data_IF_921447551085
#
_entry.id   IF_921447551085
#
_cell.length_a   1.000
_cell.length_b   1.000
_cell.length_c   1.000
_cell.angle_alpha   90.00
_cell.angle_beta   90.00
_cell.angle_gamma   90.00
#
_symmetry.space_group_name_H-M   'P 1'
#
loop_
_entity.id
_entity.type
_entity.pdbx_description
1 polymer ?
#
# COMPACT_ATOMS: atom_id res chain seq x y z
N UNK A 1 -28.68 42.91 -3.51
CA UNK A 1 -27.48 42.43 -3.55
C UNK A 1 -27.26 41.25 -4.45
N UNK A 2 -26.86 41.50 -5.62
CA UNK A 2 -27.58 40.26 -7.05
C UNK A 2 -26.69 40.79 -7.89
N UNK A 3 -26.10 41.74 -8.88
CA UNK A 3 -25.64 41.20 -9.66
C UNK A 3 -23.55 42.22 -9.86
N UNK A 4 -23.77 42.65 -9.27
CA UNK A 4 -22.49 42.62 -9.47
C UNK A 4 -21.34 41.33 -8.58
N UNK A 5 -21.71 40.40 -7.83
CA UNK A 5 -21.43 39.23 -7.27
C UNK A 5 -20.74 37.80 -8.13
N UNK A 6 -21.74 38.16 -8.79
CA UNK A 6 -21.57 37.46 -10.02
C UNK A 6 -20.89 37.46 -11.30
N UNK A 7 -20.57 38.71 -11.51
CA UNK A 7 -19.59 39.27 -12.39
C UNK A 7 -18.10 39.12 -11.80
N UNK A 8 -18.24 39.16 -11.01
CA UNK A 8 -16.45 39.39 -9.84
C UNK A 8 -16.49 37.67 -10.08
N UNK A 9 -17.14 36.83 -9.72
CA UNK A 9 -16.92 35.02 -10.01
C UNK A 9 -16.39 34.49 -11.44
N UNK A 10 -17.23 35.00 -12.51
CA UNK A 10 -17.15 34.71 -13.55
C UNK A 10 -15.64 35.76 -14.35
N UNK A 11 -15.16 36.24 -13.82
CA UNK A 11 -13.75 37.05 -14.23
C UNK A 11 -12.96 36.53 -13.22
N UNK A 12 -12.94 35.47 -12.75
CA UNK A 12 -11.69 35.24 -11.47
C UNK A 12 -11.30 33.78 -12.08
N UNK A 13 -12.90 33.11 -12.50
CA UNK A 13 -13.05 31.39 -13.08
C UNK A 13 -11.79 32.16 -14.72
N UNK A 14 -12.74 32.93 -15.24
CA UNK A 14 -11.60 33.32 -16.70
C UNK A 14 -10.19 33.56 -16.27
N UNK A 15 -9.80 34.18 -15.30
CA UNK A 15 -8.49 34.50 -14.88
C UNK A 15 -7.66 32.99 -14.44
N UNK A 16 -7.96 32.38 -13.74
CA UNK A 16 -7.69 31.12 -13.55
C UNK A 16 -7.04 30.00 -14.29
N UNK A 17 -8.47 29.94 -15.54
CA UNK A 17 -8.27 29.04 -16.88
C UNK A 17 -7.27 29.76 -17.30
N UNK A 18 -7.10 30.82 -17.88
CA UNK A 18 -5.73 31.20 -18.47
C UNK A 18 -5.03 31.38 -18.22
N UNK A 19 -4.50 31.59 -16.84
CA UNK A 19 -3.36 30.70 -16.24
C UNK A 19 -2.65 29.61 -16.51
N UNK A 20 -4.04 28.19 -15.71
CA UNK A 20 -3.72 27.04 -16.50
C UNK A 20 -3.05 26.57 -18.08
N UNK A 21 -3.64 26.81 -18.54
CA UNK A 21 -2.96 26.78 -20.08
C UNK A 21 -1.50 27.71 -20.29
N UNK A 22 -1.34 29.24 -20.03
CA UNK A 22 -0.27 29.97 -19.92
C UNK A 22 0.83 28.46 -19.48
N UNK A 23 0.88 28.11 -18.20
CA UNK A 23 1.35 27.01 -17.08
C UNK A 23 1.25 25.62 -18.17
N UNK A 24 0.52 25.18 -18.91
CA UNK A 24 1.11 24.45 -19.48
C UNK A 24 1.92 24.13 -21.05
N UNK A 25 1.71 24.79 -21.58
CA UNK A 25 2.25 25.88 -22.86
C UNK A 25 3.76 25.93 -22.23
N UNK A 26 3.70 26.45 -21.19
CA UNK A 26 5.52 26.79 -20.93
C UNK A 26 6.21 25.38 -20.50
N UNK A 27 5.27 24.68 -19.77
CA UNK A 27 5.81 22.80 -19.68
C UNK A 27 6.29 22.19 -20.94
N UNK A 28 5.39 22.47 -21.89
CA UNK A 28 5.72 21.40 -23.15
C UNK A 28 6.40 22.24 -23.70
N UNK A 29 6.75 23.35 -23.72
CA UNK A 29 8.03 24.17 -24.52
C UNK A 29 9.19 24.04 -24.12
N UNK A 30 9.24 23.54 -22.61
CA UNK A 30 10.98 23.27 -22.03
C UNK A 30 11.05 22.02 -22.01
N UNK A 31 9.67 21.02 -21.94
CA UNK A 31 9.75 19.73 -22.27
C UNK A 31 10.62 19.04 -23.63
N UNK A 32 10.17 20.20 -24.49
CA UNK A 32 10.83 19.81 -25.94
C UNK A 32 12.27 20.83 -26.24
N UNK A 33 12.42 21.56 -25.66
CA UNK A 33 13.64 21.72 -25.91
C UNK A 33 14.73 20.92 -24.95
N UNK A 34 14.30 20.69 -23.79
CA UNK A 34 15.04 19.40 -22.98
C UNK A 34 15.12 18.35 -24.26
N UNK A 35 13.73 17.54 -24.84
CA UNK A 35 13.75 16.38 -25.45
C UNK A 35 15.41 16.91 -27.11
N UNK A 36 15.39 18.43 -27.24
CA UNK A 36 15.97 18.86 -28.55
C UNK A 36 17.51 18.38 -28.06
N UNK A 37 17.51 19.40 -26.88
CA UNK A 37 18.89 18.91 -25.96
C UNK A 37 19.32 17.67 -25.88
N UNK A 38 18.57 16.65 -25.76
CA UNK A 38 18.84 15.38 -25.17
C UNK A 38 19.31 14.47 -26.46
N UNK A 39 18.31 14.63 -27.77
CA UNK A 39 18.76 14.43 -28.66
C UNK A 39 19.95 14.67 -29.73
N UNK A 40 20.40 15.67 -29.21
CA UNK A 40 22.00 16.86 -29.82
C UNK A 40 23.04 16.03 -28.93
N UNK A 41 22.76 15.79 -27.00
CA UNK A 41 23.76 15.18 -26.39
C UNK A 41 23.86 13.89 -26.98
N UNK A 42 22.69 12.68 -27.28
CA UNK A 42 23.30 11.41 -28.07
C UNK A 42 23.76 11.57 -29.48
N UNK A 43 23.78 12.53 -30.26
CA UNK A 43 24.89 12.73 -31.57
C UNK A 43 25.99 12.75 -30.88
N UNK A 44 26.45 13.86 -29.86
CA UNK A 44 27.45 14.30 -29.40
C UNK A 44 28.41 13.00 -29.03
N UNK A 45 27.32 11.93 -27.85
CA UNK A 45 28.37 11.07 -27.56
C UNK A 45 28.48 9.79 -28.23
N UNK A 46 27.47 9.59 -29.90
CA UNK A 46 27.78 8.58 -30.77
C UNK A 46 29.30 9.71 -31.55
N UNK A 47 29.24 10.89 -31.79
CA UNK A 47 30.93 11.55 -32.27
C UNK A 47 32.13 11.20 -31.67
N UNK A 48 31.70 11.18 -29.90
CA UNK A 48 33.02 11.07 -28.98
C UNK A 48 33.30 9.48 -29.48
N UNK A 49 32.53 8.27 -29.11
CA UNK A 49 32.83 7.04 -29.71
C UNK A 49 33.53 6.87 -30.74
N UNK A 50 33.06 6.99 -31.82
CA UNK A 50 33.45 7.52 -33.21
C UNK A 50 35.10 7.74 -33.33
N UNK A 51 35.40 8.75 -32.81
CA UNK A 51 36.44 9.58 -32.79
C UNK A 51 37.56 8.89 -31.64
N UNK A 52 37.28 8.21 -30.81
CA UNK A 52 37.31 7.44 -30.19
C UNK A 52 38.03 6.30 -30.58
N UNK A 53 37.59 5.28 -31.23
CA UNK A 53 37.52 4.54 -31.96
C UNK A 53 38.54 4.81 -33.29
N UNK A 54 38.14 5.92 -33.77
CA UNK A 54 39.02 6.57 -35.18
C UNK A 54 40.78 7.13 -34.44
N UNK A 55 41.01 7.66 -32.84
CA UNK A 55 41.93 7.72 -32.46
C UNK A 55 42.73 6.66 -32.06
N UNK A 56 42.14 5.49 -32.15
CA UNK A 56 42.57 4.01 -31.09
C UNK A 56 43.67 3.65 -32.66
N UNK A 57 42.66 3.82 -34.01
CA UNK A 57 43.61 3.36 -35.25
C UNK A 57 44.75 4.27 -35.52
N UNK A 58 44.42 5.15 -35.37
CA UNK A 58 45.58 6.46 -35.76
C UNK A 58 45.87 7.50 -34.42
N UNK A 59 46.81 6.87 -33.48
CA UNK A 59 47.22 7.97 -32.50
C UNK A 59 47.90 8.90 -32.99
N UNK A 60 48.47 9.52 -33.72
CA UNK A 60 49.27 10.16 -34.32
C UNK A 60 48.68 11.17 -34.76
N UNK A 61 47.45 11.13 -35.57
CA UNK A 61 46.65 12.11 -36.23
C UNK A 61 46.08 13.38 -35.77
N UNK A 62 46.89 14.61 -35.67
CA UNK A 62 46.23 15.49 -34.78
C UNK A 62 44.76 16.42 -35.29
N UNK A 63 44.90 15.70 -36.24
CA UNK A 63 43.17 16.06 -36.66
C UNK A 63 42.10 15.41 -35.57
N UNK A 64 42.15 14.16 -35.95
CA UNK A 64 41.37 13.29 -35.14
C UNK A 64 41.50 13.64 -33.73
N UNK A 65 42.73 13.94 -32.90
CA UNK A 65 42.52 14.38 -31.86
C UNK A 65 42.12 15.58 -31.14
N UNK A 66 42.06 16.62 -32.40
CA UNK A 66 41.53 18.09 -32.12
C UNK A 66 39.99 17.49 -32.16
N UNK A 67 39.23 17.11 -33.26
CA UNK A 67 37.92 16.41 -33.17
C UNK A 67 37.60 15.98 -32.26
N UNK A 68 37.89 14.77 -31.55
CA UNK A 68 37.89 14.06 -30.36
C UNK A 68 37.92 15.50 -29.04
N UNK A 69 39.24 15.97 -28.80
CA UNK A 69 38.62 17.28 -27.89
C UNK A 69 37.50 18.51 -28.24
N UNK A 70 37.23 18.40 -29.47
CA UNK A 70 36.17 19.63 -29.82
C UNK A 70 34.44 18.58 -29.34
N UNK A 71 34.85 17.73 -29.15
CA UNK A 71 33.52 16.49 -29.14
C UNK A 71 33.37 16.17 -27.53
N UNK A 72 34.14 16.03 -26.69
CA UNK A 72 34.53 15.92 -25.22
C UNK A 72 34.60 17.19 -24.58
N UNK A 73 35.11 18.39 -25.51
CA UNK A 73 34.72 19.67 -24.86
C UNK A 73 32.87 20.19 -24.98
N UNK A 74 32.50 19.60 -26.26
CA UNK A 74 31.11 20.18 -26.04
C UNK A 74 30.33 19.08 -25.02
N UNK A 75 30.66 17.45 -24.88
CA UNK A 75 30.11 17.08 -24.05
C UNK A 75 30.50 17.17 -22.87
N UNK A 76 31.56 17.92 -22.24
CA UNK A 76 32.08 18.41 -20.81
C UNK A 76 31.20 20.00 -21.12
N UNK A 77 30.37 20.29 -21.47
CA UNK A 77 29.69 21.54 -21.44
C UNK A 77 29.92 21.88 -19.82
N UNK A 78 29.51 23.41 -19.03
CA UNK A 78 29.70 24.02 -17.87
C UNK A 78 28.37 22.93 -17.30
N UNK A 79 28.72 22.18 -15.69
CA UNK A 79 28.00 21.40 -14.67
C UNK A 79 27.08 20.72 -15.53
N UNK A 80 27.50 19.50 -16.39
CA UNK A 80 26.57 17.98 -16.27
C UNK A 80 26.39 17.86 -14.29
N UNK A 81 26.22 18.85 -13.68
CA UNK A 81 25.72 18.29 -12.66
C UNK A 81 25.72 16.60 -12.45
N UNK A 82 26.20 15.56 -12.31
CA UNK A 82 25.93 14.17 -12.36
C UNK A 82 24.89 13.74 -11.35
N UNK A 83 23.49 13.91 -12.07
CA UNK A 83 22.34 13.75 -11.37
C UNK A 83 22.19 12.19 -10.79
N UNK A 84 22.16 12.04 -9.45
CA UNK A 84 22.31 10.35 -8.99
C UNK A 84 21.17 10.02 -9.37
N UNK A 85 20.79 9.82 -10.70
CA UNK A 85 19.11 9.30 -11.28
C UNK A 85 18.77 7.44 -10.10
N UNK A 86 19.80 6.76 -10.15
CA UNK A 86 20.10 5.78 -9.48
C UNK A 86 19.87 5.62 -7.91
N UNK A 87 19.69 6.88 -7.36
CA UNK A 87 19.42 6.90 -5.83
C UNK A 87 18.56 7.47 -5.91
N UNK A 88 17.79 8.43 -7.12
CA UNK A 88 16.59 8.93 -6.84
C UNK A 88 15.39 7.72 -6.80
N UNK A 89 15.72 6.71 -8.26
CA UNK A 89 14.92 5.55 -8.69
C UNK A 89 15.32 4.68 -7.15
N UNK A 90 16.26 4.44 -6.94
CA UNK A 90 16.42 3.52 -5.32
C UNK A 90 15.24 4.25 -4.63
N UNK A 91 15.06 5.30 -4.21
CA UNK A 91 14.18 5.96 -3.26
C UNK A 91 12.58 5.56 -3.83
N UNK A 92 12.48 5.74 -5.30
CA UNK A 92 11.15 5.74 -5.64
C UNK A 92 10.88 3.90 -5.95
N UNK A 93 11.51 3.22 -6.10
CA UNK A 93 11.34 1.58 -6.02
C UNK A 93 11.05 1.33 -4.33
N UNK A 94 12.23 1.52 -3.51
CA UNK A 94 11.83 1.65 -2.08
C UNK A 94 10.36 2.26 -1.15
N UNK A 95 9.67 3.09 -1.84
CA UNK A 95 9.08 3.52 -1.25
C UNK A 95 7.47 2.69 -1.72
N UNK A 96 7.55 1.99 -3.03
CA UNK A 96 6.72 1.10 -4.00
C UNK A 96 6.96 -0.29 -2.61
N UNK A 97 8.05 -0.33 -2.80
CA UNK A 97 7.92 -1.73 -1.46
C UNK A 97 7.43 -1.82 -0.46
N UNK A 98 7.75 -0.64 0.53
CA UNK A 98 7.57 0.23 1.87
C UNK A 98 5.99 -0.16 1.76
N UNK A 99 5.55 0.64 0.76
CA UNK A 99 4.06 0.35 0.34
C UNK A 99 3.16 -0.91 0.44
N UNK A 100 3.61 -1.99 -0.28
CA UNK A 100 3.52 -3.53 -0.60
C UNK A 100 3.38 -3.87 0.60
N UNK A 101 4.64 -3.88 1.68
CA UNK A 101 5.14 -4.58 2.90
C UNK A 101 4.21 -3.83 3.94
N UNK A 102 3.17 -2.65 3.89
CA UNK A 102 2.14 -1.96 4.64
C UNK A 102 2.97 -1.17 5.57
N UNK A 103 4.09 -0.55 5.46
CA UNK A 103 4.84 0.22 5.65
C UNK A 103 4.62 1.74 5.11
N UNK A 104 3.40 2.21 5.36
CA UNK A 104 3.06 3.46 4.65
C UNK A 104 3.42 4.82 5.53
N UNK A 105 4.49 4.72 6.49
CA UNK A 105 5.22 5.61 6.87
C UNK A 105 6.58 5.56 6.24
N UNK A 106 7.00 4.57 6.01
CA UNK A 106 8.34 4.64 5.80
C UNK A 106 8.21 4.86 3.90
N UNK A 107 7.10 4.08 3.66
CA UNK A 107 6.81 4.90 1.90
C UNK A 107 6.62 6.29 1.99
N UNK A 108 6.39 6.90 2.60
CA UNK A 108 6.32 8.54 2.94
C UNK A 108 7.42 8.66 2.55
N UNK A 109 8.23 8.77 3.60
CA UNK A 109 9.49 9.15 3.84
C UNK A 109 10.52 8.74 2.46
N UNK A 110 10.33 7.68 1.92
CA UNK A 110 11.42 7.38 0.59
C UNK A 110 10.50 8.01 -0.30
N UNK A 111 9.47 8.42 -0.66
CA UNK A 111 9.24 9.14 -1.50
C UNK A 111 9.36 10.83 -1.30
N UNK A 112 9.27 11.03 -0.34
CA UNK A 112 10.01 12.63 0.06
C UNK A 112 11.69 12.98 -0.37
N UNK A 113 11.91 11.76 0.00
CA UNK A 113 13.53 12.16 -0.28
C UNK A 113 13.72 11.74 -2.05
N UNK A 114 13.38 10.66 -2.22
CA UNK A 114 12.67 11.23 -3.86
C UNK A 114 12.63 12.59 -4.41
N UNK A 115 11.83 13.39 -3.92
CA UNK A 115 10.92 14.58 -4.29
C UNK A 115 11.97 15.67 -3.89
N UNK A 116 12.90 15.43 -2.90
CA UNK A 116 13.89 16.61 -2.36
C UNK A 116 14.70 16.52 -3.30
N UNK A 117 15.40 15.02 -4.15
CA UNK A 117 16.56 15.31 -4.52
C UNK A 117 15.74 15.70 -6.17
N UNK A 118 15.03 15.28 -6.47
CA UNK A 118 14.50 16.29 -7.67
C UNK A 118 14.77 17.09 -7.38
N UNK A 119 13.65 17.90 -6.70
CA UNK A 119 13.78 19.65 -6.19
C UNK A 119 15.34 20.11 -6.37
N UNK A 120 16.32 19.43 -6.01
CA UNK A 120 17.68 19.72 -5.89
C UNK A 120 17.95 20.07 -6.72
N UNK A 121 17.98 19.25 -7.78
CA UNK A 121 18.61 18.97 -9.29
C UNK A 121 17.76 19.82 -9.91
N UNK A 122 16.99 20.68 -9.92
CA UNK A 122 15.70 21.12 -10.40
C UNK A 122 15.20 20.31 -11.17
N UNK A 123 14.45 19.23 -11.35
CA UNK A 123 13.49 18.00 -12.14
C UNK A 123 12.43 18.28 -11.37
N UNK A 124 11.33 17.70 -12.18
CA UNK A 124 9.80 18.10 -11.83
C UNK A 124 9.91 16.44 -10.92
N UNK A 125 8.90 16.99 -10.12
CA UNK A 125 8.98 15.87 -8.81
C UNK A 125 7.94 14.57 -9.61
N UNK A 126 7.28 15.07 -10.48
CA UNK A 126 6.77 14.13 -11.67
C UNK A 126 5.73 12.43 -10.71
N UNK A 127 6.30 11.73 -10.84
CA UNK A 127 5.55 10.16 -10.48
C UNK A 127 6.35 10.22 -8.73
N UNK A 128 7.01 10.94 -7.89
CA UNK A 128 7.51 11.09 -6.48
C UNK A 128 6.39 11.67 -5.95
N UNK A 129 5.84 12.92 -6.62
CA UNK A 129 4.21 13.24 -6.19
C UNK A 129 2.89 12.84 -6.14
N UNK A 130 3.08 12.14 -7.52
CA UNK A 130 1.78 11.27 -7.57
C UNK A 130 1.91 10.26 -6.31
N UNK A 131 3.21 9.68 -5.82
CA UNK A 131 3.36 8.28 -5.22
C UNK A 131 2.78 9.10 -3.80
N UNK A 132 3.71 10.25 -3.25
CA UNK A 132 3.36 10.42 -2.00
C UNK A 132 1.93 10.97 -1.62
N UNK A 133 0.96 11.44 -3.01
CA UNK A 133 -0.54 11.62 -2.98
C UNK A 133 -1.28 10.77 -2.55
N UNK A 134 -1.11 9.62 -3.65
CA UNK A 134 -1.44 8.55 -3.73
C UNK A 134 -1.52 7.42 -2.19
N UNK A 135 -0.45 8.16 -1.59
CA UNK A 135 -0.53 7.17 -0.33
C UNK A 135 -0.81 7.73 0.95
N UNK A 136 -1.18 9.30 0.70
CA UNK A 136 -1.32 9.87 2.00
C UNK A 136 -3.09 9.62 2.04
N UNK A 137 -3.90 9.80 0.12
CA UNK A 137 -4.94 9.92 -0.31
C UNK A 137 -5.79 8.10 0.63
N UNK A 138 -5.01 7.24 -0.37
CA UNK A 138 -5.47 5.87 0.53
C UNK A 138 -5.20 5.73 2.03
N UNK A 139 -3.78 5.96 2.54
CA UNK A 139 -4.11 6.04 4.17
C UNK A 139 -5.10 6.87 4.95
N UNK A 140 -5.49 7.99 4.40
CA UNK A 140 -6.26 8.17 5.34
C UNK A 140 -8.11 8.19 5.04
N UNK A 141 -8.41 7.39 3.81
CA UNK A 141 -9.78 6.73 3.42
C UNK A 141 -9.41 5.48 4.53
N UNK A 142 -8.51 4.83 4.75
CA UNK A 142 -8.72 3.66 5.66
C UNK A 142 -8.10 3.97 7.01
N UNK A 143 -8.28 4.61 7.02
CA UNK A 143 -7.36 5.06 8.61
C UNK A 143 -8.32 4.31 10.38
N UNK A 144 -9.33 4.63 9.91
CA UNK A 144 -9.85 4.33 11.41
C UNK A 144 -10.26 2.78 11.15
N UNK A 145 -10.52 2.56 9.89
CA UNK A 145 -10.47 0.92 9.82
C UNK A 145 -9.01 0.13 9.93
N UNK A 146 -8.47 0.78 9.24
CA UNK A 146 -7.03 0.07 9.89
C UNK A 146 -6.55 0.37 10.88
N UNK A 147 -6.78 1.09 12.05
CA UNK A 147 -6.72 0.96 13.22
C UNK A 147 -7.62 0.26 13.66
N UNK A 148 -8.89 0.03 13.85
CA UNK A 148 -9.33 -0.98 14.27
C UNK A 148 -9.63 -2.75 13.93
N UNK A 149 -9.09 -2.65 12.62
CA UNK A 149 -8.93 -4.59 12.29
C UNK A 149 -7.52 -4.72 12.92
N UNK A 150 -6.57 -3.89 12.65
CA UNK A 150 -5.00 -4.21 13.83
C UNK A 150 -5.43 -4.45 15.11
N UNK A 151 -6.24 -3.74 15.72
CA UNK A 151 -6.65 -4.10 17.33
C UNK A 151 -7.53 -5.10 17.36
N UNK A 152 -8.52 -5.22 16.80
CA UNK A 152 -8.72 -6.83 16.67
C UNK A 152 -7.67 -7.98 16.58
N UNK A 153 -7.02 -7.81 15.77
CA UNK A 153 -5.66 -9.13 15.32
C UNK A 153 -4.93 -9.03 16.56
N UNK A 154 -4.92 -7.87 17.27
CA UNK A 154 -4.01 -7.78 18.04
C UNK A 154 -4.77 -8.87 19.59
N UNK A 155 -6.03 -8.09 19.95
CA UNK A 155 -6.47 -8.71 21.12
C UNK A 155 -6.98 -10.21 20.58
N UNK A 156 -7.18 -10.34 19.28
CA UNK A 156 -7.59 -12.02 19.04
C UNK A 156 -6.84 -12.75 17.81
N UNK A 157 -5.05 -12.85 18.41
CA UNK A 157 -4.37 -13.39 17.07
C UNK A 157 -4.48 -14.60 16.61
N UNK A 158 -5.71 -15.53 17.57
CA UNK A 158 -5.80 -16.61 16.83
C UNK A 158 -7.41 -16.67 16.05
N UNK A 159 -7.78 -15.65 15.89
CA UNK A 159 -9.15 -15.74 15.50
C UNK A 159 -9.04 -15.31 13.67
N UNK A 160 -9.84 -16.23 13.20
CA UNK A 160 -9.55 -16.48 11.86
C UNK A 160 -9.96 -15.44 10.68
N UNK A 161 -11.66 -14.76 11.86
CA UNK A 161 -12.21 -13.84 11.07
C UNK A 161 -11.31 -12.59 11.07
N UNK A 162 -10.80 -12.27 12.15
CA UNK A 162 -10.49 -10.93 12.37
C UNK A 162 -8.75 -11.00 11.20
N UNK A 163 -8.25 -11.67 11.61
CA UNK A 163 -7.06 -12.46 10.13
C UNK A 163 -7.51 -12.11 8.98
N UNK A 164 -8.74 -12.36 8.50
CA UNK A 164 -8.96 -12.37 7.24
C UNK A 164 -9.70 -11.28 6.59
N UNK A 165 -10.22 -10.35 7.90
CA UNK A 165 -10.80 -9.08 7.81
C UNK A 165 -9.76 -7.71 7.06
N UNK A 166 -8.36 -8.42 8.04
CA UNK A 166 -7.03 -7.60 8.13
C UNK A 166 -6.49 -7.56 6.46
N UNK A 167 -6.57 -8.94 6.41
CA UNK A 167 -6.35 -9.12 4.55
C UNK A 167 -7.00 -8.63 3.69
N UNK A 168 -8.44 -8.59 3.52
CA UNK A 168 -8.81 -7.96 2.94
C UNK A 168 -8.71 -6.66 3.38
N UNK A 169 -8.71 -5.86 3.80
CA UNK A 169 -7.86 -4.70 4.18
C UNK A 169 -7.21 -3.96 3.71
N UNK A 170 -5.78 -4.78 3.12
CA UNK A 170 -4.94 -4.72 3.17
C UNK A 170 -4.39 -4.60 1.54
N UNK A 171 -5.56 -5.98 1.02
CA UNK A 171 -5.72 -6.19 -0.73
C UNK A 171 -6.74 -4.74 -1.02
N UNK A 172 -7.55 -4.41 0.10
CA UNK A 172 -8.16 -2.91 -0.88
C UNK A 172 -7.39 -1.75 -0.82
N UNK A 173 -5.98 -1.66 0.09
CA UNK A 173 -4.90 -0.43 -0.21
C UNK A 173 -4.14 -0.69 -1.09
N UNK A 174 -4.47 -1.86 -1.70
CA UNK A 174 -3.10 -2.47 -2.51
C UNK A 174 -1.35 -2.20 -2.39
N UNK A 175 -1.75 -2.96 -1.02
CA UNK A 175 -1.01 -3.48 0.28
C UNK A 175 -0.73 -5.11 -0.50
N UNK A 176 -0.12 -5.79 -1.14
CA UNK A 176 -0.45 -7.06 -1.90
C UNK A 176 0.85 -7.85 -0.88
N UNK A 177 1.94 -7.87 -0.71
CA UNK A 177 2.89 -8.55 -0.18
C UNK A 177 2.40 -8.71 1.69
N UNK A 178 1.51 -7.58 2.05
CA UNK A 178 0.89 -7.61 3.15
C UNK A 178 -0.24 -8.40 3.31
N UNK A 179 -0.58 -8.14 2.67
CA UNK A 179 -2.06 -8.90 2.40
C UNK A 179 -1.99 -10.33 2.18
N UNK A 180 -0.63 -10.84 1.17
CA UNK A 180 -0.52 -12.49 1.18
C UNK A 180 0.08 -12.85 2.27
N UNK A 181 0.70 -12.22 3.03
CA UNK A 181 1.81 -12.44 4.46
C UNK A 181 0.36 -12.77 5.41
N UNK A 182 -0.63 -11.91 5.84
CA UNK A 182 -1.90 -12.07 6.70
C UNK A 182 -3.00 -13.16 5.93
N UNK A 183 -3.21 -13.47 4.54
CA UNK A 183 -3.60 -14.70 4.09
C UNK A 183 -3.03 -16.20 4.51
N UNK A 184 -1.92 -16.10 4.25
CA UNK A 184 -0.99 -17.37 4.47
C UNK A 184 -1.37 -17.20 6.18
N UNK A 185 -0.93 -16.91 6.84
CA UNK A 185 -1.69 -16.36 7.89
C UNK A 185 -2.81 -17.45 8.52
N UNK A 186 -3.50 -16.88 7.79
CA UNK A 186 -5.21 -17.21 8.18
C UNK A 186 -5.26 -18.68 7.95
N UNK A 187 -4.92 -18.93 6.84
CA UNK A 187 -4.15 -20.45 6.05
C UNK A 187 -4.14 -20.97 7.29
N UNK A 188 -2.82 -21.16 7.60
CA UNK A 188 -2.08 -21.87 9.24
C UNK A 188 -3.11 -21.87 9.88
N UNK A 189 -4.15 -20.73 10.53
CA UNK A 189 -4.63 -20.81 11.87
C UNK A 189 -6.44 -21.62 11.12
N UNK A 190 -6.51 -21.54 9.87
CA UNK A 190 -7.37 -22.59 9.78
C UNK A 190 -7.20 -23.92 9.72
N UNK A 191 -6.13 -24.38 9.11
CA UNK A 191 -5.48 -25.46 9.13
C UNK A 191 -5.43 -26.46 10.83
N UNK A 192 -4.99 -25.51 11.28
CA UNK A 192 -4.34 -26.07 13.24
C UNK A 192 -5.90 -26.07 13.58
N UNK A 193 -7.22 -24.98 13.14
CA UNK A 193 -8.43 -25.42 13.71
C UNK A 193 -8.82 -26.90 13.45
N UNK A 194 -8.65 -27.22 11.99
CA UNK A 194 -9.42 -28.57 11.55
C UNK A 194 -8.41 -29.30 12.20
N UNK A 195 -7.18 -29.26 12.60
CA UNK A 195 -6.45 -30.74 12.87
C UNK A 195 -6.91 -30.41 14.91
N UNK A 196 -7.05 -29.45 15.51
CA UNK A 196 -7.64 -29.52 16.91
C UNK A 196 -8.99 -30.54 16.50
N UNK A 197 -10.23 -29.86 16.04
CA UNK A 197 -11.28 -30.38 15.69
C UNK A 197 -11.48 -31.71 15.49
N UNK A 198 -10.44 -32.19 14.89
CA UNK A 198 -10.15 -33.95 14.79
C UNK A 198 -9.83 -34.55 16.25
N UNK A 199 -8.84 -33.74 16.69
CA UNK A 199 -8.32 -34.28 17.87
C UNK A 199 -8.95 -34.62 19.13
N UNK A 200 -10.36 -33.26 19.30
CA UNK A 200 -11.64 -33.10 20.24
C UNK A 200 -12.89 -34.00 20.09
N UNK A 201 -12.38 -34.63 18.83
CA UNK A 201 -13.67 -35.44 18.58
C UNK A 201 -13.50 -36.70 19.54
N UNK A 202 -14.36 -36.98 20.20
CA UNK A 202 -14.13 -38.23 21.53
C UNK A 202 -14.16 -39.21 20.65
N UNK A 203 -12.98 -40.12 20.77
CA UNK A 203 -13.35 -41.31 19.78
C UNK A 203 -14.59 -42.05 20.59
N UNK A 204 -15.62 -42.32 19.32
CA UNK A 204 -16.46 -43.15 19.90
C UNK A 204 -16.23 -44.45 19.95
N UNK A 205 -15.99 -45.12 21.36
CA UNK A 205 -15.15 -46.31 21.64
C UNK A 205 -16.01 -47.25 20.91
N UNK A 206 -15.66 -48.04 19.83
CA UNK A 206 -16.77 -48.81 19.19
C UNK A 206 -16.80 -50.17 19.69
N UNK A 207 -16.41 -50.51 20.91
CA UNK A 207 -17.40 -51.04 21.72
C UNK A 207 -18.81 -50.50 22.72
N UNK A 208 -18.79 -49.52 22.14
CA UNK A 208 -19.97 -48.40 23.10
C UNK A 208 -21.15 -48.80 21.70
N UNK A 209 -20.46 -48.63 20.84
CA UNK A 209 -21.25 -48.70 19.85
C UNK A 209 -21.84 -50.35 19.30
N UNK A 210 -21.08 -51.19 19.55
CA UNK A 210 -21.23 -52.78 20.00
C UNK A 210 -22.32 -53.27 20.59
N UNK A 211 -22.30 -51.99 21.89
CA UNK A 211 -23.13 -53.06 23.15
C UNK A 211 -24.63 -52.27 23.20
N UNK A 212 -25.05 -51.56 21.94
CA UNK A 212 -26.32 -50.96 21.77
C UNK A 212 -26.42 -50.04 23.19
N UNK A 213 -25.34 -49.52 23.69
CA UNK A 213 -26.11 -48.93 25.11
C UNK A 213 -25.41 -47.75 23.94
N UNK A 214 -26.49 -46.80 23.48
CA UNK A 214 -27.01 -45.15 23.28
C UNK A 214 -27.20 -45.03 24.46
N UNK A 215 -26.34 -44.31 25.58
CA UNK A 215 -26.82 -43.48 25.99
C UNK A 215 -27.90 -42.43 25.87
N UNK A 216 -29.07 -42.50 25.28
CA UNK A 216 -29.70 -40.95 25.25
C UNK A 216 -29.19 -40.54 27.12
N UNK A 217 -28.63 -39.56 26.66
CA UNK A 217 -29.07 -38.24 27.28
C UNK A 217 -30.36 -37.80 27.33
N UNK A 218 -30.87 -37.80 28.44
CA UNK A 218 -32.59 -37.07 28.36
C UNK A 218 -32.31 -35.33 27.97
N UNK A 219 -32.94 -35.31 26.86
CA UNK A 219 -33.44 -33.98 26.77
C UNK A 219 -34.62 -33.47 27.40
N UNK A 220 -33.46 -32.34 27.77
CA UNK A 220 -34.37 -31.82 29.18
C UNK A 220 -35.66 -31.21 28.36
N UNK A 221 -36.71 -31.43 28.40
CA UNK A 221 -38.09 -30.92 27.71
C UNK A 221 -38.61 -30.52 28.67
N UNK A 222 -38.44 -29.39 27.97
CA UNK A 222 -40.04 -28.10 28.77
C UNK A 222 -40.28 -28.07 29.76
N UNK A 223 -39.57 -26.37 30.51
CA UNK A 223 -40.40 -26.18 31.52
C UNK A 223 -40.36 -24.21 31.65
N UNK A 224 -41.28 -23.67 31.42
CA UNK A 224 -41.71 -22.76 32.33
C UNK A 224 -41.62 -21.12 31.73
N UNK A 225 -42.26 -20.69 30.41
CA UNK A 225 -42.59 -19.00 30.20
C UNK A 225 -43.12 -19.16 31.71
N UNK A 226 -42.66 -17.75 31.74
CA UNK A 226 -43.10 -16.49 33.03
C UNK A 226 -42.20 -15.19 32.71
N UNK A 227 -43.46 -14.24 32.80
CA UNK A 227 -42.86 -12.81 32.41
C UNK A 227 -42.94 -12.27 33.47
N UNK A 228 -41.80 -11.59 33.57
CA UNK A 228 -41.65 -10.38 34.78
C UNK A 228 -40.93 -9.10 34.35
N UNK A 229 -42.00 -8.27 34.31
CA UNK A 229 -41.77 -6.88 34.37
C UNK A 229 -40.99 -6.73 35.42
N UNK A 230 -39.69 -5.44 35.04
CA UNK A 230 -38.76 -4.63 36.18
C UNK A 230 -38.22 -3.93 35.84
N UNK A 231 -38.51 -2.69 35.62
CA UNK A 231 -38.04 -0.89 35.72
C UNK A 231 -37.02 -1.32 36.84
N UNK A 232 -36.06 -0.64 36.41
CA UNK A 232 -34.18 -0.12 37.69
C UNK A 232 -33.70 0.57 36.72
N UNK A 233 -33.39 1.54 36.49
CA UNK A 233 -32.22 2.46 36.30
C UNK A 233 -31.36 2.34 37.77
N UNK A 234 -30.01 2.64 37.36
CA UNK A 234 -28.99 2.93 38.38
C UNK A 234 -27.50 2.95 37.31
N UNK A 235 -27.03 4.01 37.10
CA UNK A 235 -25.82 4.20 37.27
C UNK A 235 -24.58 3.64 37.73
N UNK A 236 -23.83 3.06 37.42
CA UNK A 236 -22.48 2.86 37.99
C UNK A 236 -21.21 2.87 37.08
N UNK A 237 -20.07 4.06 36.95
CA UNK A 237 -18.82 3.78 36.76
C UNK A 237 -18.08 3.16 37.35
N UNK A 238 -17.28 2.30 36.47
CA UNK A 238 -15.94 2.24 36.85
C UNK A 238 -15.35 0.53 37.31
N UNK A 239 -14.91 -0.48 36.12
CA UNK A 239 -13.66 -0.73 36.28
C UNK A 239 -13.28 -1.51 35.36
N UNK A 240 -12.08 -1.58 34.53
CA UNK A 240 -12.49 -2.47 33.47
C UNK A 240 -11.15 -4.04 34.51
N UNK A 241 -12.65 -5.02 34.54
CA UNK A 241 -12.23 -6.40 34.69
C UNK A 241 -11.62 -7.14 33.65
N UNK A 242 -10.30 -8.34 34.27
CA UNK A 242 -9.72 -8.29 32.98
C UNK A 242 -10.56 -9.35 31.91
N UNK A 243 -10.02 -9.22 31.26
CA UNK A 243 -10.00 -10.09 29.68
C UNK A 243 -10.40 -11.84 29.98
N UNK A 244 -11.29 -12.33 30.25
CA UNK A 244 -11.20 -13.52 30.44
C UNK A 244 -11.47 -14.42 28.94
N UNK A 245 -10.32 -14.67 28.63
CA UNK A 245 -9.91 -15.20 27.03
C UNK A 245 -10.37 -16.40 27.16
N UNK A 246 -10.92 -16.83 27.89
CA UNK A 246 -11.77 -18.42 28.02
C UNK A 246 -12.58 -19.17 27.50
N UNK A 247 -13.74 -17.99 27.30
CA UNK A 247 -15.14 -18.26 26.97
C UNK A 247 -15.73 -18.38 25.06
N UNK A 248 -14.15 -18.39 24.56
CA UNK A 248 -14.37 -18.59 23.23
C UNK A 248 -14.50 -19.90 22.52
N UNK A 249 -14.54 -20.67 23.15
CA UNK A 249 -14.87 -22.41 22.60
C UNK A 249 -15.92 -22.62 22.15
N UNK A 250 -16.83 -21.87 22.70
CA UNK A 250 -17.84 -21.98 21.85
C UNK A 250 -18.68 -21.48 20.84
N UNK A 251 -17.58 -20.07 20.92
CA UNK A 251 -17.12 -18.93 19.37
C UNK A 251 -17.34 -19.70 18.02
N UNK A 252 -16.61 -20.90 18.56
CA UNK A 252 -15.45 -21.62 16.99
C UNK A 252 -16.17 -21.79 16.18
N UNK A 253 -17.61 -22.15 16.50
CA UNK A 253 -18.64 -22.64 15.26
C UNK A 253 -19.33 -21.49 14.68
N UNK A 254 -19.56 -20.08 14.64
CA UNK A 254 -19.88 -19.33 14.10
C UNK A 254 -18.91 -18.28 13.30
N UNK A 255 -17.29 -18.87 13.77
CA UNK A 255 -16.65 -18.21 12.84
C UNK A 255 -16.11 -19.20 11.62
N UNK A 256 -16.62 -20.48 11.92
CA UNK A 256 -16.74 -21.37 10.43
C UNK A 256 -17.93 -21.28 9.61
N UNK A 257 -18.95 -21.04 10.09
CA UNK A 257 -19.98 -20.55 9.28
C UNK A 257 -20.15 -19.34 8.43
N UNK A 258 -19.15 -18.15 8.67
CA UNK A 258 -19.19 -17.24 8.09
C UNK A 258 -17.91 -17.60 7.11
N UNK A 259 -17.16 -18.14 7.20
CA UNK A 259 -16.02 -18.45 6.54
C UNK A 259 -16.56 -19.18 5.16
N UNK A 260 -17.76 -20.14 5.10
CA UNK A 260 -18.20 -20.87 4.43
C UNK A 260 -19.42 -19.88 3.51
N UNK A 261 -20.08 -19.26 3.95
CA UNK A 261 -20.91 -18.19 2.72
C UNK A 261 -19.67 -17.26 2.41
N UNK A 262 -18.90 -16.87 2.86
CA UNK A 262 -17.71 -16.34 1.85
C UNK A 262 -17.33 -16.65 0.30
N UNK A 263 -16.85 -17.81 0.46
CA UNK A 263 -16.60 -18.91 -0.39
C UNK A 263 -17.25 -19.39 -1.48
N UNK A 264 -18.64 -18.98 -0.88
CA UNK A 264 -20.08 -19.54 -2.10
C UNK A 264 -20.55 -18.23 -2.47
N UNK A 265 -19.26 -16.93 -2.92
CA UNK A 265 -19.40 -15.55 -3.83
C UNK A 265 -18.46 -15.90 -4.72
#
# INVERSE_FOLDING_TARGET
MSLQFMSSVNAAVATTATSTHQSAYTRFLNHKEAALAHEKNNEWRLAVFEWRECFRIRPRDEEVLAKLRQAEGRLQGPDRVAIPLRKIIGHFNLAIRYWDAGKASLALSESYLAGELLEKYGLPLGCALHNMHAIETVSASFKERDQETQENVDRCPHSVKYSYERAVLLFDKRQLTAAYEQLSKCKELMEWKRKVKHLSRPKEDPLMERLGLRTTFPTDTEQGAGPLTGSGSARSMGQPSGSSCEQEISGIDDDILCVKELIAL
#
